data_IF_949715463641
#
_entry.id   IF_949715463641
#
_cell.length_a   1.000
_cell.length_b   1.000
_cell.length_c   1.000
_cell.angle_alpha   90.00
_cell.angle_beta   90.00
_cell.angle_gamma   90.00
#
_symmetry.space_group_name_H-M   'P 1'
#
loop_
_entity.id
_entity.type
_entity.pdbx_description
1 polymer ?
#
# COMPACT_ATOMS: atom_id res chain seq x y z
N UNK A 1 -2.22 6.38 -8.08
CA UNK A 1 -3.37 5.67 -8.80
C UNK A 1 -2.79 5.31 -9.78
N UNK A 2 -3.41 3.96 -11.11
CA UNK A 2 -2.61 4.17 -12.16
C UNK A 2 -1.93 4.54 -13.44
N UNK A 3 -2.28 6.43 -13.43
CA UNK A 3 -2.23 7.50 -13.63
C UNK A 3 -0.33 7.85 -13.58
N UNK A 4 -0.34 7.84 -11.78
CA UNK A 4 0.91 8.01 -11.41
C UNK A 4 2.40 7.21 -11.85
N UNK A 5 1.40 5.71 -11.34
CA UNK A 5 2.31 4.78 -12.18
C UNK A 5 2.90 4.92 -13.64
N UNK A 6 1.85 5.28 -14.61
CA UNK A 6 2.26 5.29 -15.86
C UNK A 6 3.03 6.72 -15.88
N UNK A 7 2.96 7.82 -15.30
CA UNK A 7 3.83 8.84 -15.05
C UNK A 7 5.59 8.21 -14.76
N UNK A 8 5.48 7.52 -13.87
CA UNK A 8 6.48 7.09 -13.44
C UNK A 8 7.46 5.91 -14.35
N UNK A 9 6.61 6.30 -15.48
CA UNK A 9 7.07 5.00 -16.69
C UNK A 9 7.22 3.36 -15.91
N UNK A 10 6.29 3.21 -15.59
CA UNK A 10 5.67 1.66 -15.01
C UNK A 10 4.53 1.24 -15.71
N UNK A 11 4.81 0.54 -17.19
CA UNK A 11 3.82 0.02 -17.87
C UNK A 11 3.19 -1.16 -17.07
N UNK A 12 1.81 -0.85 -16.31
CA UNK A 12 1.28 -2.33 -15.77
C UNK A 12 0.77 -3.26 -16.76
N UNK A 13 0.83 -4.53 -16.73
CA UNK A 13 1.10 -5.54 -17.34
C UNK A 13 -0.42 -5.78 -17.37
N UNK A 14 -1.25 -5.43 -16.23
CA UNK A 14 -2.63 -5.53 -15.70
C UNK A 14 -2.83 -4.77 -14.56
N UNK A 15 -3.69 -4.00 -14.56
CA UNK A 15 -4.32 -3.44 -13.78
C UNK A 15 -5.76 -4.13 -12.93
N UNK A 16 -5.64 -4.66 -11.87
CA UNK A 16 -6.78 -5.39 -10.85
C UNK A 16 -7.27 -4.58 -9.81
N UNK A 17 -8.65 -4.86 -10.25
CA UNK A 17 -9.69 -3.91 -9.16
C UNK A 17 -10.64 -4.97 -8.54
N UNK A 18 -10.91 -5.31 -7.49
CA UNK A 18 -11.15 -6.22 -6.63
C UNK A 18 -12.65 -5.44 -6.79
N UNK A 19 -13.55 -6.85 -6.73
CA UNK A 19 -15.56 -6.31 -7.01
C UNK A 19 -15.59 -6.08 -5.51
N UNK A 20 -14.89 -6.38 -4.22
CA UNK A 20 -15.00 -6.07 -2.97
C UNK A 20 -13.32 -4.66 -2.46
N UNK A 21 -13.94 -3.63 -2.40
CA UNK A 21 -12.61 -2.60 -2.36
C UNK A 21 -12.22 -2.89 -1.03
N UNK A 22 -12.01 -3.98 -0.61
CA UNK A 22 -11.06 -4.49 1.03
C UNK A 22 -9.75 -5.26 0.51
N UNK A 23 -8.63 -4.40 1.48
CA UNK A 23 -7.45 -5.72 1.52
C UNK A 23 -7.63 -7.31 1.12
N UNK A 24 -8.88 -7.62 1.70
CA UNK A 24 -9.00 -8.89 1.73
C UNK A 24 -9.63 -9.29 -0.01
N UNK A 25 -10.59 -8.14 -0.79
CA UNK A 25 -10.59 -8.37 -2.12
C UNK A 25 -9.61 -8.62 -2.99
N UNK A 26 -8.66 -7.70 -2.66
CA UNK A 26 -7.07 -7.61 -3.32
C UNK A 26 -6.56 -8.95 -3.16
N UNK A 27 -6.50 -9.70 -2.08
CA UNK A 27 -6.05 -10.85 -1.85
C UNK A 27 -6.65 -12.08 -2.70
N UNK A 28 -8.09 -11.91 -2.56
CA UNK A 28 -8.63 -13.02 -3.31
C UNK A 28 -8.69 -13.20 -4.37
N UNK A 29 -8.86 -12.05 -5.22
CA UNK A 29 -8.31 -11.65 -6.72
C UNK A 29 -6.74 -12.35 -6.95
N UNK A 30 -5.99 -12.04 -6.53
CA UNK A 30 -4.68 -12.41 -6.88
C UNK A 30 -4.43 -13.46 -7.18
N UNK A 31 -5.17 -14.24 -5.72
CA UNK A 31 -5.19 -15.78 -5.52
C UNK A 31 -5.97 -16.37 -6.91
N UNK A 32 -7.59 -15.85 -7.64
CA UNK A 32 -7.92 -16.21 -8.46
C UNK A 32 -7.06 -16.41 -9.69
N UNK A 33 -6.09 -15.02 -9.90
CA UNK A 33 -4.82 -15.10 -10.77
C UNK A 33 -4.00 -16.24 -10.82
N UNK A 34 -3.52 -16.08 -9.53
CA UNK A 34 -2.31 -16.66 -9.54
C UNK A 34 -2.72 -18.02 -8.49
N UNK A 35 -3.23 -18.98 -8.50
CA UNK A 35 -3.48 -20.25 -7.78
C UNK A 35 -2.64 -20.86 -7.61
N UNK A 36 -2.61 -21.31 -6.00
CA UNK A 36 -1.73 -22.19 -5.56
C UNK A 36 -0.79 -23.33 -6.20
N UNK A 37 0.24 -23.48 -6.42
CA UNK A 37 0.68 -24.62 -7.40
C UNK A 37 1.80 -23.65 -8.38
N UNK A 38 1.54 -22.67 -8.99
CA UNK A 38 1.32 -21.92 -10.31
C UNK A 38 2.93 -21.17 -9.71
N UNK A 39 3.80 -22.13 -9.01
CA UNK A 39 5.27 -20.99 -8.43
C UNK A 39 5.81 -20.80 -10.42
N UNK A 40 6.50 -20.03 -10.35
CA UNK A 40 7.32 -19.23 -11.52
C UNK A 40 8.95 -19.66 -11.06
N UNK A 41 9.49 -20.44 -11.88
CA UNK A 41 11.03 -20.57 -11.22
C UNK A 41 11.39 -20.96 -9.88
N UNK A 42 10.34 -22.17 -9.28
CA UNK A 42 10.83 -22.52 -8.08
C UNK A 42 10.34 -22.41 -6.76
N UNK A 43 9.86 -20.61 -6.62
CA UNK A 43 9.15 -20.41 -5.48
C UNK A 43 7.97 -19.50 -5.67
N UNK A 44 8.17 -19.44 -4.50
CA UNK A 44 6.59 -18.31 -4.52
C UNK A 44 6.33 -17.27 -4.71
N UNK A 45 4.87 -16.43 -5.73
CA UNK A 45 5.40 -15.19 -6.48
C UNK A 45 5.39 -14.51 -5.23
N UNK A 46 6.45 -13.51 -5.56
CA UNK A 46 6.36 -12.61 -4.66
C UNK A 46 5.83 -11.00 -5.17
N UNK A 47 5.25 -10.60 -4.07
CA UNK A 47 4.03 -9.43 -4.22
C UNK A 47 4.67 -8.53 -3.41
N UNK A 48 5.47 -7.37 -3.99
CA UNK A 48 5.92 -5.91 -3.27
C UNK A 48 4.43 -5.40 -3.27
N UNK A 49 4.53 -5.15 -1.20
CA UNK A 49 3.36 -4.01 -0.91
C UNK A 49 3.64 -2.78 -0.46
N UNK A 50 3.63 -1.64 -1.21
CA UNK A 50 3.72 -0.38 -0.90
C UNK A 50 2.45 -0.08 0.75
N UNK A 51 3.03 0.00 1.65
CA UNK A 51 2.56 0.41 3.12
C UNK A 51 3.10 1.41 3.50
N UNK A 52 2.37 2.11 4.64
CA UNK A 52 3.07 3.21 5.62
C UNK A 52 3.75 2.29 6.59
N UNK A 53 5.10 3.70 6.49
CA UNK A 53 6.01 3.56 8.20
C UNK A 53 4.98 3.93 8.82
N UNK A 54 4.74 3.85 10.30
CA UNK A 54 3.54 4.48 11.43
C UNK A 54 4.77 4.90 12.18
N UNK A 55 5.15 5.76 12.56
CA UNK A 55 6.04 6.62 13.42
C UNK A 55 5.10 7.50 14.27
N UNK A 56 6.25 8.12 15.60
CA UNK A 56 5.81 9.07 16.68
C UNK A 56 5.23 8.52 17.60
N UNK A 57 5.15 6.96 18.15
CA UNK A 57 4.34 6.43 18.72
C UNK A 57 3.18 6.30 18.60
N UNK A 58 2.35 6.29 17.12
CA UNK A 58 1.63 6.04 16.82
C UNK A 58 2.04 4.03 16.59
N UNK A 59 0.70 3.63 16.85
CA UNK A 59 0.39 1.75 16.58
C UNK A 59 -0.05 2.11 15.23
N UNK A 60 0.66 1.07 14.54
CA UNK A 60 0.27 0.76 13.63
C UNK A 60 -1.13 -0.09 13.62
N UNK A 61 -2.34 0.35 12.67
CA UNK A 61 -3.54 -0.47 12.41
C UNK A 61 -3.50 -1.85 11.47
N UNK A 62 -4.38 -2.88 12.46
CA UNK A 62 -4.38 -4.23 11.98
C UNK A 62 -4.30 -4.15 10.57
N UNK A 63 -5.06 -3.41 9.81
CA UNK A 63 -5.28 -3.33 8.70
C UNK A 63 -4.15 -4.22 7.41
N UNK A 64 -2.83 -3.57 8.00
CA UNK A 64 -1.57 -3.24 6.97
C UNK A 64 -1.00 -5.17 7.11
N UNK A 65 -0.69 -5.40 8.66
CA UNK A 65 -0.24 -6.83 9.12
C UNK A 65 -1.14 -7.87 8.77
N UNK A 66 -2.70 -7.65 8.78
CA UNK A 66 -3.31 -8.77 8.27
C UNK A 66 -3.60 -9.02 7.06
N UNK A 67 -3.00 -7.84 6.15
CA UNK A 67 -3.27 -7.61 4.48
C UNK A 67 -2.46 -8.95 4.35
N UNK A 68 -0.68 -8.22 4.99
CA UNK A 68 0.43 -8.83 4.84
C UNK A 68 0.51 -10.54 5.02
N UNK A 69 -0.21 -10.94 6.27
CA UNK A 69 -0.24 -12.35 6.46
C UNK A 69 -1.45 -13.23 5.81
N UNK A 70 -2.52 -12.44 5.66
CA UNK A 70 -3.42 -13.05 4.38
C UNK A 70 -2.88 -13.61 2.68
N UNK A 71 -1.73 -12.70 2.56
CA UNK A 71 -0.91 -12.68 1.47
C UNK A 71 -0.11 -14.31 1.52
N UNK A 72 0.39 -14.11 2.96
CA UNK A 72 0.95 -15.66 3.47
C UNK A 72 0.46 -17.05 3.74
N UNK A 73 -0.61 -16.63 3.98
CA UNK A 73 -1.68 -17.38 3.93
C UNK A 73 -2.33 -18.08 2.91
N UNK A 74 -2.12 -17.51 1.48
CA UNK A 74 -2.35 -17.76 0.29
C UNK A 74 -1.07 -18.42 -0.82
N UNK A 75 -0.02 -18.51 0.11
CA UNK A 75 0.72 -18.88 -0.60
C UNK A 75 1.85 -18.01 -1.10
N UNK A 76 1.57 -16.48 -1.03
CA UNK A 76 2.36 -15.54 -1.49
C UNK A 76 3.95 -14.76 -0.56
N UNK A 77 5.24 -14.76 -1.00
CA UNK A 77 5.82 -13.65 -0.38
C UNK A 77 5.31 -12.12 -0.73
N UNK A 78 5.37 -11.90 0.53
CA UNK A 78 4.66 -10.60 0.72
C UNK A 78 5.91 -9.82 1.62
N UNK A 79 6.35 -8.97 -0.25
CA UNK A 79 7.56 -8.05 0.27
C UNK A 79 7.28 -6.57 0.87
N UNK A 80 7.27 -6.06 1.67
CA UNK A 80 7.07 -5.04 2.65
C UNK A 80 8.08 -4.02 2.17
N UNK A 81 7.52 -2.42 1.47
CA UNK A 81 7.89 -1.69 0.83
C UNK A 81 7.45 -0.35 2.04
N UNK A 82 7.91 0.34 2.62
CA UNK A 82 7.84 1.14 3.67
C UNK A 82 7.96 2.70 2.84
N UNK A 83 6.88 2.75 1.70
CA UNK A 83 6.58 3.90 0.82
C UNK A 83 6.08 5.46 1.12
N UNK A 84 5.45 5.50 2.23
CA UNK A 84 5.06 6.51 3.04
C UNK A 84 5.59 6.94 4.98
N UNK A 85 5.07 7.78 5.29
CA UNK A 85 5.17 7.74 6.83
C UNK A 85 4.39 8.14 7.26
N UNK A 86 3.65 7.59 8.83
CA UNK A 86 2.04 8.09 8.98
C UNK A 86 2.77 9.02 10.07
N UNK A 87 2.96 10.13 10.72
CA UNK A 87 3.08 10.27 11.85
C UNK A 87 1.94 11.21 12.63
N UNK A 88 1.86 11.41 13.86
CA UNK A 88 1.01 12.39 14.43
C UNK A 88 1.66 14.05 13.54
N UNK A 89 0.99 15.16 13.56
CA UNK A 89 0.86 16.39 12.82
C UNK A 89 1.86 17.42 13.82
N UNK A 90 1.54 17.52 14.75
CA UNK A 90 1.95 17.86 15.83
C UNK A 90 3.28 17.90 16.14
N UNK A 91 3.54 16.69 15.56
CA UNK A 91 5.01 16.15 15.78
C UNK A 91 6.12 16.29 14.53
N UNK A 92 5.47 17.79 13.33
CA UNK A 92 5.86 17.93 12.04
C UNK A 92 5.87 19.65 12.27
N UNK A 93 6.71 20.13 12.53
CA UNK A 93 6.66 21.70 12.17
C UNK A 93 5.86 21.86 10.87
N UNK A 94 6.57 21.01 9.84
CA UNK A 94 5.81 20.94 8.20
C UNK A 94 4.66 20.56 8.23
N UNK A 95 4.17 19.88 8.66
CA UNK A 95 2.50 19.09 8.48
C UNK A 95 1.88 19.99 9.34
N UNK A 96 2.54 20.71 10.67
CA UNK A 96 1.43 21.58 11.10
C UNK A 96 1.21 22.71 10.24
N UNK A 97 2.34 23.57 9.51
CA UNK A 97 2.00 24.61 9.12
C UNK A 97 1.75 24.21 7.56
N UNK A 98 1.33 23.29 6.88
CA UNK A 98 -0.01 22.51 5.40
C UNK A 98 -0.96 22.87 6.79
N UNK A 99 -1.47 22.34 7.62
CA UNK A 99 -2.56 22.00 8.12
C UNK A 99 -2.84 23.74 8.20
N UNK A 100 -2.42 24.68 8.98
CA UNK A 100 -2.35 25.95 9.59
C UNK A 100 -2.77 26.09 7.99
N UNK A 101 -2.48 26.07 6.54
CA UNK A 101 -2.09 26.94 5.65
C UNK A 101 -4.01 26.20 4.45
N UNK A 102 -4.08 25.06 5.20
CA UNK A 102 -5.91 24.57 4.33
C UNK A 102 -6.96 25.44 5.63
N UNK A 103 -6.40 25.28 6.73
CA UNK A 103 -7.99 26.15 7.69
C UNK A 103 -7.79 27.39 7.74
N UNK A 104 -7.11 28.11 6.67
CA UNK A 104 -6.63 29.47 6.51
C UNK A 104 -7.06 29.23 4.69
N UNK A 105 -7.52 28.26 3.97
CA UNK A 105 -8.29 28.22 2.73
C UNK A 105 -7.42 28.47 1.71
N UNK A 106 -6.05 28.09 1.75
CA UNK A 106 -4.84 28.02 1.08
C UNK A 106 -4.33 26.16 0.76
N UNK A 107 -4.27 25.83 -0.16
CA UNK A 107 -3.89 24.50 -0.91
C UNK A 107 -2.41 24.08 -0.93
N UNK A 108 -2.40 22.63 -0.38
CA UNK A 108 -1.16 21.86 0.23
C UNK A 108 -1.34 21.30 -1.45
N UNK A 109 0.12 21.51 -1.67
CA UNK A 109 0.56 20.50 -2.97
C UNK A 109 1.31 19.38 -1.80
N UNK A 110 0.95 17.78 -2.19
CA UNK A 110 1.80 17.20 -1.46
C UNK A 110 2.73 16.52 -2.64
N UNK A 111 4.05 16.65 -1.95
CA UNK A 111 5.56 16.33 -2.34
C UNK A 111 5.98 15.18 -2.00
#
# INVERSE_FOLDING_TARGET
DAGALADAGVDPQAVLVPSDASPSGIVDLLTERHPPGEERGGGRIRVLCPVPLVCGGLKEPPVVPDFLASLGRKGFDAVRVNAYRTRRADSDPSAEAAIRGLRKGGGVSAV
#
